data_IF_419453675477
#
_entry.id   IF_419453675477
#
_cell.length_a   1.000
_cell.length_b   1.000
_cell.length_c   1.000
_cell.angle_alpha   90.00
_cell.angle_beta   90.00
_cell.angle_gamma   90.00
#
_symmetry.space_group_name_H-M   'P 1'
#
loop_
_entity.id
_entity.type
_entity.pdbx_description
1 polymer ?
#
# COMPACT_ATOMS: atom_id res chain seq x y z
N UNK A 1 23.93 33.76 69.11
CA UNK A 1 22.89 34.52 67.94
C UNK A 1 22.72 34.32 66.54
N UNK A 2 22.27 33.71 65.87
CA UNK A 2 22.55 33.17 64.31
C UNK A 2 21.58 33.42 63.56
N UNK A 3 21.88 34.92 63.12
CA UNK A 3 21.49 35.16 61.63
C UNK A 3 22.39 35.58 60.55
N UNK A 4 22.62 34.82 59.05
CA UNK A 4 21.50 34.59 58.08
C UNK A 4 22.07 34.71 56.82
N UNK A 5 22.58 34.30 55.90
CA UNK A 5 22.36 34.43 54.39
C UNK A 5 21.90 35.68 53.71
N UNK A 6 22.73 35.83 52.52
CA UNK A 6 22.48 35.74 51.34
C UNK A 6 23.76 35.59 50.01
N UNK A 7 24.08 34.35 49.76
CA UNK A 7 24.52 33.81 48.80
C UNK A 7 23.45 34.12 47.31
N UNK A 8 23.06 35.27 46.87
CA UNK A 8 22.60 34.68 45.72
C UNK A 8 22.85 33.88 44.41
N UNK A 9 22.65 32.61 44.77
CA UNK A 9 22.90 31.57 43.50
C UNK A 9 21.72 31.41 42.85
N UNK A 10 21.68 32.53 41.47
CA UNK A 10 20.99 32.68 40.07
C UNK A 10 20.91 30.98 39.94
N UNK A 11 20.38 30.30 39.68
CA UNK A 11 19.44 28.69 39.26
C UNK A 11 19.04 29.27 38.02
N UNK A 12 19.89 29.14 36.63
CA UNK A 12 19.53 29.23 35.43
C UNK A 12 18.91 28.17 35.24
N UNK A 13 17.14 28.52 35.44
CA UNK A 13 16.39 26.85 34.85
C UNK A 13 17.07 26.82 33.29
N UNK A 14 17.51 26.32 33.10
CA UNK A 14 18.06 25.63 31.05
C UNK A 14 16.49 25.00 31.20
N UNK A 15 15.63 25.53 30.23
CA UNK A 15 14.20 24.42 29.53
C UNK A 15 15.13 23.94 28.85
N UNK A 16 15.54 22.05 28.92
CA UNK A 16 15.82 21.54 27.77
C UNK A 16 14.81 21.34 27.35
N UNK A 17 14.24 21.57 26.04
CA UNK A 17 12.98 21.56 25.66
C UNK A 17 14.39 20.38 24.75
N UNK A 18 13.84 18.98 25.19
CA UNK A 18 14.28 17.78 24.34
C UNK A 18 13.29 18.06 22.90
N UNK A 19 14.22 18.29 21.65
CA UNK A 19 13.56 17.28 20.73
C UNK A 19 12.69 16.98 20.66
N UNK A 20 11.13 16.46 20.96
CA UNK A 20 10.32 15.46 20.68
C UNK A 20 10.33 15.33 18.31
N UNK A 21 11.53 14.56 18.64
CA UNK A 21 11.72 14.05 17.63
C UNK A 21 9.87 12.87 16.88
N UNK A 22 9.43 13.51 16.11
CA UNK A 22 7.84 13.49 15.80
C UNK A 22 7.97 11.81 16.04
N UNK A 23 7.65 10.97 16.80
CA UNK A 23 7.61 9.64 16.68
C UNK A 23 6.65 9.06 15.71
N UNK A 24 6.87 8.31 14.56
CA UNK A 24 5.84 8.30 13.43
C UNK A 24 4.48 7.34 14.64
N UNK A 25 3.01 7.68 14.26
CA UNK A 25 1.99 7.36 14.63
C UNK A 25 1.81 5.92 14.27
N UNK A 26 1.55 4.71 14.80
CA UNK A 26 1.17 3.28 14.64
C UNK A 26 -0.49 3.08 14.59
N UNK A 27 -0.31 2.86 13.09
CA UNK A 27 -2.24 2.89 13.18
C UNK A 27 -2.68 1.23 12.87
N UNK A 28 -3.14 0.80 13.36
CA UNK A 28 -3.46 -0.74 13.60
C UNK A 28 -4.96 -1.10 13.01
N UNK A 29 -5.50 -1.60 11.87
CA UNK A 29 -7.01 -1.29 11.42
C UNK A 29 -7.44 -2.16 12.37
N UNK A 30 -8.54 -1.76 12.42
CA UNK A 30 -9.54 -2.02 13.87
C UNK A 30 -11.17 -2.51 13.39
N UNK A 31 -11.38 -3.23 12.29
CA UNK A 31 -12.54 -3.61 11.58
C UNK A 31 -12.10 -4.57 10.33
N UNK A 32 -13.42 -5.19 10.37
CA UNK A 32 -13.37 -6.32 8.98
C UNK A 32 -13.03 -5.50 7.71
N UNK A 33 -13.87 -4.54 7.59
CA UNK A 33 -14.08 -4.14 6.38
C UNK A 33 -14.39 -2.46 6.97
N UNK A 34 -13.36 -1.71 6.50
CA UNK A 34 -13.12 -0.04 6.80
C UNK A 34 -12.36 0.75 5.39
N UNK A 35 -12.67 1.92 5.56
CA UNK A 35 -12.06 2.92 4.43
C UNK A 35 -10.87 3.46 5.33
N UNK A 36 -10.11 3.58 4.59
CA UNK A 36 -8.41 4.32 4.88
C UNK A 36 -9.00 5.97 5.70
N UNK A 37 -9.71 6.64 5.09
CA UNK A 37 -9.88 8.54 5.26
C UNK A 37 -11.76 7.97 6.67
N UNK A 38 -11.39 6.64 7.36
CA UNK A 38 -12.45 7.17 8.49
C UNK A 38 -11.54 6.63 9.59
N UNK A 39 -12.00 7.45 10.31
CA UNK A 39 -10.78 7.60 11.99
C UNK A 39 -11.48 6.05 12.80
N UNK A 40 -12.31 5.31 12.19
CA UNK A 40 -13.07 4.17 13.28
C UNK A 40 -12.38 2.58 12.56
N UNK A 41 -11.41 3.05 11.02
CA UNK A 41 -11.42 2.00 10.95
C UNK A 41 -9.32 1.60 11.76
N UNK A 42 -9.34 2.49 12.39
CA UNK A 42 -8.13 2.39 13.22
C UNK A 42 -8.13 2.51 14.57
N UNK A 43 -7.01 1.72 15.24
CA UNK A 43 -6.15 1.96 16.57
C UNK A 43 -5.25 2.84 16.41
N UNK A 44 -4.80 4.10 16.61
CA UNK A 44 -3.93 4.73 16.97
C UNK A 44 -3.39 4.80 18.10
N UNK A 45 -2.17 4.33 17.51
CA UNK A 45 -0.79 4.29 19.39
C UNK A 45 0.26 5.33 18.86
N UNK A 46 0.10 6.69 19.27
CA UNK A 46 1.14 7.94 19.30
C UNK A 46 0.14 9.32 19.24
N UNK A 47 0.43 10.46 19.17
CA UNK A 47 0.20 11.65 18.78
C UNK A 47 0.10 11.51 17.15
N UNK A 48 -1.87 11.83 16.63
CA UNK A 48 -1.79 11.69 15.61
C UNK A 48 -3.40 12.60 15.56
N UNK A 49 -3.18 13.92 14.93
CA UNK A 49 -4.43 14.87 14.86
C UNK A 49 -5.48 14.87 14.40
N UNK A 50 -5.70 13.72 13.80
CA UNK A 50 -7.56 13.69 12.63
C UNK A 50 -7.40 11.71 13.24
N UNK A 51 -6.65 11.04 13.61
CA UNK A 51 -6.80 9.82 13.65
C UNK A 51 -6.93 8.94 12.11
N UNK A 52 -6.72 9.32 11.26
CA UNK A 52 -6.11 9.08 10.05
C UNK A 52 -4.87 8.80 9.79
N UNK A 53 -4.60 7.74 9.30
CA UNK A 53 -2.84 7.36 8.78
C UNK A 53 -3.21 8.46 7.81
N UNK A 54 -1.43 9.10 7.97
CA UNK A 54 -0.92 9.98 6.63
C UNK A 54 0.46 9.35 6.59
N UNK A 55 1.63 10.62 5.85
CA UNK A 55 2.75 10.27 5.44
C UNK A 55 4.00 9.55 6.03
N UNK A 56 3.58 10.52 7.72
CA UNK A 56 4.50 9.99 8.56
C UNK A 56 4.25 8.21 9.25
N UNK A 57 3.13 8.14 9.12
CA UNK A 57 2.78 7.05 9.91
C UNK A 57 3.19 5.90 9.45
N UNK A 58 3.14 4.69 10.22
CA UNK A 58 3.16 3.05 10.48
C UNK A 58 1.65 2.53 10.19
N UNK A 59 1.14 2.15 9.07
CA UNK A 59 -0.01 1.26 8.89
C UNK A 59 0.36 0.12 8.99
N UNK A 60 -0.34 -0.80 9.94
CA UNK A 60 -0.55 -2.47 10.34
C UNK A 60 -2.37 -2.56 9.73
N UNK A 61 -2.25 -3.34 8.60
CA UNK A 61 -3.72 -4.12 8.53
C UNK A 61 -3.33 -5.81 8.47
N UNK A 62 -4.28 -5.39 9.78
CA UNK A 62 -4.79 -6.66 10.74
C UNK A 62 -4.95 -8.34 10.03
N UNK A 63 -4.66 -9.44 9.88
CA UNK A 63 -5.41 -10.35 9.13
C UNK A 63 -6.83 -10.54 9.48
N UNK A 64 -7.82 -10.93 8.29
CA UNK A 64 -9.08 -10.94 8.24
C UNK A 64 -9.52 -9.43 7.83
N UNK A 65 -8.87 -8.38 7.81
CA UNK A 65 -9.29 -7.47 7.63
C UNK A 65 -9.40 -7.14 6.18
N UNK A 66 -10.15 -6.04 5.80
CA UNK A 66 -10.41 -5.48 4.26
C UNK A 66 -10.07 -3.74 4.57
N UNK A 67 -9.22 -2.89 4.34
CA UNK A 67 -8.99 -1.49 3.74
C UNK A 67 -8.98 -1.11 2.43
N UNK A 68 -9.89 -0.14 2.59
CA UNK A 68 -10.31 0.32 0.53
C UNK A 68 -9.32 1.66 1.27
N UNK A 69 -8.88 2.16 -0.55
CA UNK A 69 -8.27 3.32 -0.52
C UNK A 69 -9.26 3.92 -1.28
N UNK A 70 -10.08 4.58 -1.09
CA UNK A 70 -10.75 5.59 -1.83
C UNK A 70 -10.44 7.06 -2.22
N UNK A 71 -9.24 7.33 -2.36
CA UNK A 71 -8.56 8.42 -2.74
C UNK A 71 -6.84 8.37 -2.86
N UNK A 72 -5.98 8.94 -3.30
CA UNK A 72 -5.02 9.23 -2.66
C UNK A 72 -4.58 9.20 -1.50
N UNK A 73 -3.49 8.23 -1.39
CA UNK A 73 -3.06 8.01 0.70
C UNK A 73 -1.08 7.66 0.27
N UNK A 74 -0.80 8.44 1.74
CA UNK A 74 0.60 7.92 2.22
C UNK A 74 0.66 7.43 3.42
N UNK A 75 1.90 7.12 3.06
CA UNK A 75 2.26 6.61 4.51
C UNK A 75 3.68 6.13 4.83
N UNK A 76 4.33 6.34 6.28
CA UNK A 76 5.93 5.71 6.38
C UNK A 76 5.95 4.85 5.89
N UNK A 77 4.95 3.58 6.74
CA UNK A 77 5.86 2.22 6.03
C UNK A 77 3.42 1.62 6.26
N UNK A 78 3.51 0.92 5.22
CA UNK A 78 2.55 -0.07 5.31
C UNK A 78 2.89 -1.46 5.47
N UNK A 79 2.55 -1.95 6.50
CA UNK A 79 2.52 -3.97 6.22
C UNK A 79 0.95 -4.10 6.22
N UNK A 80 0.52 -5.60 5.21
CA UNK A 80 -0.43 -5.73 5.00
C UNK A 80 0.24 -7.53 5.55
N UNK A 81 -0.94 -7.56 6.85
CA UNK A 81 0.01 -9.07 7.44
C UNK A 81 -1.09 -10.23 6.42
N UNK A 82 -0.54 -11.39 7.00
CA UNK A 82 -1.04 -12.70 6.56
C UNK A 82 -2.78 -12.40 6.83
N UNK A 83 -3.31 -12.94 5.44
CA UNK A 83 -4.73 -12.59 5.61
C UNK A 83 -5.17 -11.54 6.01
N UNK A 84 -5.14 -10.01 5.86
CA UNK A 84 -4.99 -9.03 5.70
C UNK A 84 -5.22 -8.52 3.89
N UNK A 85 -6.02 -7.24 3.54
CA UNK A 85 -6.32 -7.08 2.15
C UNK A 85 -6.20 -5.38 2.31
N UNK A 86 -5.79 -4.85 1.30
CA UNK A 86 -5.67 -3.56 1.17
C UNK A 86 -6.44 -3.44 -0.43
N UNK A 87 -7.53 -2.62 -0.35
CA UNK A 87 -7.93 -2.35 -1.73
C UNK A 87 -8.21 -0.85 -2.29
N UNK A 88 -7.14 -1.10 -3.73
CA UNK A 88 -7.20 0.07 -3.95
C UNK A 88 -8.51 0.47 -4.78
N UNK A 89 -9.34 1.60 -4.23
CA UNK A 89 -10.43 1.23 -5.50
C UNK A 89 -10.95 3.04 -6.18
N UNK A 90 -10.10 3.87 -5.75
CA UNK A 90 -10.15 5.33 -6.20
C UNK A 90 -8.81 5.91 -6.26
N UNK A 91 -7.84 5.42 -5.50
CA UNK A 91 -6.74 5.69 -5.52
C UNK A 91 -5.58 5.21 -4.74
N UNK A 92 -4.45 5.42 -5.61
CA UNK A 92 -2.80 4.81 -5.17
C UNK A 92 -2.64 5.43 -4.09
N UNK A 93 -1.68 4.24 -3.36
CA UNK A 93 -0.50 4.48 -2.02
C UNK A 93 0.52 4.78 -2.51
N UNK A 94 0.71 5.71 -1.94
CA UNK A 94 2.52 6.10 -1.79
C UNK A 94 2.96 5.77 0.32
N UNK A 95 3.92 4.32 0.04
CA UNK A 95 3.82 4.30 0.89
C UNK A 95 5.89 4.31 0.76
N UNK A 96 6.23 4.87 2.04
CA UNK A 96 7.97 5.26 2.03
C UNK A 96 8.34 3.79 1.39
N UNK A 97 7.72 2.91 2.86
CA UNK A 97 8.00 0.94 2.12
C UNK A 97 6.61 0.68 2.30
N UNK A 98 6.61 -0.74 1.60
CA UNK A 98 5.35 -1.82 1.60
C UNK A 98 5.41 -3.03 1.97
N UNK A 99 4.74 -3.83 2.84
CA UNK A 99 5.08 -5.36 2.42
C UNK A 99 3.86 -6.16 2.43
N UNK A 100 4.07 -7.02 2.07
CA UNK A 100 2.63 -7.83 1.75
C UNK A 100 3.12 -9.01 2.09
N UNK A 101 2.83 -9.65 3.46
CA UNK A 101 3.14 -11.22 4.30
C UNK A 101 2.55 -12.18 3.68
N UNK A 102 2.71 -13.07 3.61
CA UNK A 102 2.14 -14.62 2.89
C UNK A 102 0.61 -14.88 3.14
N UNK A 103 0.22 -14.92 2.40
CA UNK A 103 -1.81 -15.13 2.23
C UNK A 103 -2.04 -13.47 2.37
N UNK A 104 -1.46 -12.33 2.84
CA UNK A 104 -1.80 -10.93 2.11
C UNK A 104 -2.39 -10.11 1.01
N UNK A 105 -3.00 -9.48 0.82
CA UNK A 105 -3.57 -9.56 -0.39
C UNK A 105 -3.59 -8.21 -0.68
N UNK A 106 -3.17 -7.53 -2.23
CA UNK A 106 -3.53 -5.73 -2.58
C UNK A 106 -4.53 -6.28 -3.64
N UNK A 107 -5.36 -5.61 -3.51
CA UNK A 107 -6.61 -5.25 -5.01
C UNK A 107 -6.13 -4.33 -5.23
N UNK A 108 -5.76 -4.23 -6.36
CA UNK A 108 -5.88 -2.84 -7.84
C UNK A 108 -7.00 -2.63 -8.53
N UNK A 109 -8.11 -2.33 -7.95
CA UNK A 109 -9.53 -2.15 -8.32
C UNK A 109 -9.15 -0.61 -9.47
N UNK A 110 -8.63 -0.31 -9.92
CA UNK A 110 -8.36 0.76 -10.19
C UNK A 110 -8.04 0.93 -12.34
N UNK A 111 -8.38 1.80 -12.94
CA UNK A 111 -8.19 1.62 -14.53
C UNK A 111 -6.99 2.42 -14.20
N UNK A 112 -5.96 1.97 -14.76
CA UNK A 112 -4.32 2.17 -14.67
C UNK A 112 -3.43 2.82 -13.47
N UNK A 113 -3.46 3.62 -12.84
CA UNK A 113 -2.70 3.57 -11.60
C UNK A 113 -1.47 3.12 -11.06
N UNK A 114 -1.13 3.06 -10.07
CA UNK A 114 0.57 2.68 -9.55
C UNK A 114 0.22 1.45 -8.49
N UNK A 115 1.16 0.52 -9.37
CA UNK A 115 1.08 -0.87 -7.85
C UNK A 115 2.39 -0.01 -7.10
N UNK A 116 1.78 -0.27 -6.22
CA UNK A 116 2.90 0.51 -4.90
C UNK A 116 3.71 -0.93 -5.35
N UNK A 117 5.50 0.27 -4.87
CA UNK A 117 6.42 -0.87 -4.82
C UNK A 117 6.57 -1.57 -3.44
N UNK A 118 6.64 -2.61 -3.64
CA UNK A 118 6.72 -3.69 -2.04
C UNK A 118 7.25 -5.03 -1.80
N UNK A 119 7.87 -5.20 -0.96
CA UNK A 119 8.67 -6.31 -0.49
C UNK A 119 7.22 -7.80 -0.46
N UNK A 120 7.17 -8.20 -1.09
CA UNK A 120 6.34 -9.58 -1.67
C UNK A 120 6.45 -11.00 -0.83
N UNK A 121 6.02 -11.31 0.23
CA UNK A 121 6.05 -12.73 0.47
C UNK A 121 5.83 -14.04 -0.88
N UNK A 122 6.58 -15.11 -1.48
CA UNK A 122 6.23 -15.64 -2.11
C UNK A 122 4.41 -16.24 -2.41
N UNK A 123 3.96 -15.88 -1.11
CA UNK A 123 2.70 -16.81 -0.99
C UNK A 123 1.73 -15.46 -0.72
N UNK A 124 2.02 -14.14 -1.09
CA UNK A 124 1.48 -13.34 -0.93
C UNK A 124 0.33 -12.87 -2.02
N UNK A 125 -0.25 -12.22 -2.58
CA UNK A 125 -1.31 -12.12 -3.78
C UNK A 125 -1.17 -10.89 -4.20
N UNK A 126 -1.10 -10.26 -5.39
CA UNK A 126 -1.30 -9.12 -5.79
C UNK A 126 -2.70 -9.86 -7.19
N UNK A 127 -3.59 -9.29 -6.81
CA UNK A 127 -5.19 -9.19 -7.99
C UNK A 127 -5.31 -8.08 -8.25
N UNK A 128 -5.02 -7.82 -9.60
CA UNK A 128 -5.77 -6.97 -10.89
C UNK A 128 -6.96 -6.91 -11.23
N UNK A 129 -8.36 -6.15 -11.26
CA UNK A 129 -9.61 -6.24 -11.26
C UNK A 129 -10.18 -5.44 -11.54
N UNK A 130 -9.46 -3.77 -11.88
CA UNK A 130 -10.19 -2.94 -11.66
C UNK A 130 -9.71 -1.90 -13.19
N UNK A 131 -9.19 -2.99 -14.10
CA UNK A 131 -8.69 -2.41 -15.23
C UNK A 131 -9.83 -2.36 -16.38
N UNK A 132 -10.05 -1.19 -16.73
CA UNK A 132 -10.99 -1.13 -18.14
C UNK A 132 -10.16 -0.57 -19.62
N UNK A 133 -9.21 0.33 -19.36
CA UNK A 133 -9.01 0.83 -20.88
C UNK A 133 -7.65 1.08 -20.54
N UNK A 134 -6.88 0.80 -19.19
CA UNK A 134 -5.47 1.49 -18.87
C UNK A 134 -4.54 0.57 -18.06
N UNK A 135 -3.27 0.33 -18.52
CA UNK A 135 -2.83 -0.60 -17.80
C UNK A 135 -2.08 0.03 -16.82
N UNK A 136 -2.00 -0.54 -15.06
CA UNK A 136 -1.24 -0.16 -14.05
C UNK A 136 0.18 0.03 -14.59
N UNK A 137 0.79 1.26 -14.14
CA UNK A 137 2.30 0.83 -14.01
C UNK A 137 2.75 0.09 -12.38
N UNK A 138 4.00 0.44 -12.44
CA UNK A 138 5.11 -0.03 -11.17
C UNK A 138 5.46 -1.39 -11.11
N UNK A 139 5.08 -2.37 -12.32
CA UNK A 139 5.66 -3.73 -11.82
C UNK A 139 6.87 -3.70 -12.26
N UNK A 140 7.74 -2.52 -12.70
CA UNK A 140 8.59 -3.14 -13.46
C UNK A 140 10.15 -3.58 -12.02
N UNK A 141 10.67 -4.61 -11.91
CA UNK A 141 11.63 -4.94 -11.08
C UNK A 141 11.25 -5.44 -10.01
N UNK A 142 9.78 -5.62 -9.78
CA UNK A 142 8.72 -5.88 -8.64
C UNK A 142 9.35 -7.50 -8.71
N UNK A 143 9.33 -8.21 -7.55
CA UNK A 143 9.05 -9.85 -7.51
C UNK A 143 7.89 -10.05 -6.53
N UNK A 144 6.76 -10.46 -7.52
CA UNK A 144 5.32 -11.03 -6.73
C UNK A 144 5.39 -12.07 -6.04
N UNK A 145 4.40 -12.24 -5.03
CA UNK A 145 4.08 -13.61 -4.74
C UNK A 145 3.52 -14.50 -5.86
N UNK A 146 2.32 -14.51 -5.06
CA UNK A 146 1.29 -14.77 -6.83
C UNK A 146 0.30 -13.42 -7.50
N UNK A 147 0.51 -13.51 -8.99
CA UNK A 147 -0.17 -12.41 -9.29
C UNK A 147 -1.54 -12.80 -10.47
N UNK A 148 -2.48 -12.21 -10.02
CA UNK A 148 -3.72 -12.41 -10.74
C UNK A 148 -4.04 -11.60 -11.77
N UNK A 149 -4.25 -11.72 -12.75
CA UNK A 149 -5.11 -10.75 -13.53
C UNK A 149 -7.14 -11.24 -13.76
N UNK A 150 -7.97 -10.49 -13.26
CA UNK A 150 -9.18 -10.57 -13.42
C UNK A 150 -9.94 -9.66 -13.64
N UNK A 151 -9.63 -8.76 -14.72
CA UNK A 151 -10.89 -7.53 -14.62
C UNK A 151 -11.59 -7.67 -15.76
N UNK A 152 -12.79 -8.03 -15.38
CA UNK A 152 -13.91 -7.77 -16.37
C UNK A 152 -14.70 -7.27 -17.12
N UNK A 153 -13.89 -6.03 -16.61
CA UNK A 153 -14.54 -4.99 -17.11
C UNK A 153 -13.26 -4.28 -18.06
N UNK A 154 -12.61 -5.00 -18.55
CA UNK A 154 -11.30 -4.62 -19.86
C UNK A 154 -11.87 -4.14 -21.03
N UNK A 155 -11.65 -3.42 -21.81
CA UNK A 155 -12.44 -3.46 -23.31
C UNK A 155 -12.03 -2.81 -24.24
N UNK A 156 -10.49 -3.15 -24.25
CA UNK A 156 -9.24 -2.80 -25.26
C UNK A 156 -8.11 -3.63 -24.32
N UNK A 157 -7.11 -4.11 -25.88
CA UNK A 157 -5.89 -4.73 -25.68
C UNK A 157 -5.23 -3.60 -24.43
N UNK A 158 -4.83 -4.62 -23.81
CA UNK A 158 -3.51 -3.83 -22.14
C UNK A 158 -2.37 -4.89 -22.12
N UNK A 159 -1.50 -3.73 -22.35
CA UNK A 159 -0.51 -4.03 -22.36
C UNK A 159 0.24 -3.91 -21.43
N UNK A 160 0.95 -4.92 -20.45
CA UNK A 160 1.54 -4.64 -19.49
C UNK A 160 3.09 -3.88 -19.49
N UNK A 161 3.69 -4.00 -20.62
CA UNK A 161 4.85 -3.41 -20.82
C UNK A 161 5.75 -3.17 -19.85
N UNK A 162 6.50 -4.40 -18.92
CA UNK A 162 7.05 -4.68 -18.12
C UNK A 162 7.92 -5.55 -17.93
N UNK A 163 8.78 -5.22 -17.24
CA UNK A 163 9.84 -6.84 -16.72
C UNK A 163 9.75 -7.11 -15.35
N UNK A 164 9.22 -8.18 -14.40
CA UNK A 164 9.17 -8.65 -13.45
C UNK A 164 9.31 -10.41 -13.08
N UNK A 165 9.40 -10.35 -11.82
CA UNK A 165 9.32 -11.70 -11.39
C UNK A 165 7.66 -11.84 -10.47
N UNK A 166 7.50 -13.56 -11.04
CA UNK A 166 6.11 -13.88 -10.04
C UNK A 166 6.58 -15.15 -9.40
N UNK A 167 6.88 -15.30 -8.07
CA UNK A 167 7.14 -16.44 -7.34
C UNK A 167 6.54 -17.74 -7.03
N UNK A 168 5.35 -17.30 -7.20
CA UNK A 168 4.30 -18.15 -7.10
C UNK A 168 3.45 -18.15 -8.48
N UNK A 169 1.87 -18.21 -8.66
CA UNK A 169 1.47 -18.38 -9.54
C UNK A 169 0.90 -16.90 -10.54
N UNK A 170 1.01 -17.16 -11.64
CA UNK A 170 0.53 -15.92 -12.55
C UNK A 170 -0.27 -16.71 -12.89
N UNK A 171 -1.82 -15.76 -12.75
CA UNK A 171 -3.25 -16.59 -13.21
C UNK A 171 -3.68 -15.25 -13.91
N UNK A 172 -3.91 -15.56 -15.25
CA UNK A 172 -5.22 -14.72 -16.19
C UNK A 172 -6.45 -15.16 -16.23
N UNK A 173 -7.32 -14.75 -15.38
CA UNK A 173 -8.81 -14.96 -15.28
C UNK A 173 -9.98 -14.95 -16.39
N UNK A 174 -10.05 -13.45 -16.22
CA UNK A 174 -10.73 -12.86 -17.25
C UNK A 174 -10.09 -11.40 -17.74
N UNK A 175 -9.94 -11.33 -18.93
CA UNK A 175 -9.96 -9.78 -19.47
C UNK A 175 -10.88 -9.27 -20.20
N UNK A 176 -12.64 -9.90 -19.60
CA UNK A 176 -13.07 -8.54 -19.98
C UNK A 176 -14.77 -9.84 -20.96
N UNK A 177 -15.54 -9.56 -21.27
CA UNK A 177 -17.00 -9.67 -22.05
C UNK A 177 -17.11 -8.78 -23.18
N UNK A 178 -17.56 -9.26 -24.14
CA UNK A 178 -17.70 -10.58 -24.67
C UNK A 178 -16.15 -10.46 -25.16
N UNK A 179 -15.55 -12.61 -24.79
CA UNK A 179 -14.35 -12.60 -25.18
C UNK A 179 -14.04 -12.05 -26.36
N UNK A 180 -12.79 -11.16 -26.60
CA UNK A 180 -12.43 -10.70 -27.77
C UNK A 180 -11.03 -10.71 -27.62
N UNK A 181 -9.82 -12.09 -28.09
CA UNK A 181 -8.98 -11.84 -28.28
C UNK A 181 -8.18 -10.72 -29.13
N UNK A 182 -9.02 -10.28 -30.33
CA UNK A 182 -8.30 -9.34 -31.41
C UNK A 182 -8.34 -7.79 -30.55
N UNK A 183 -9.42 -7.99 -29.55
CA UNK A 183 -9.26 -6.00 -28.94
C UNK A 183 -9.44 -6.28 -27.33
N UNK A 184 -9.39 -7.56 -26.99
CA UNK A 184 -9.90 -7.22 -25.43
C UNK A 184 -8.76 -8.41 -24.52
N UNK A 185 -6.90 -8.48 -25.11
CA UNK A 185 -6.46 -9.69 -24.51
C UNK A 185 -5.24 -8.20 -23.53
N UNK A 186 -4.99 -9.10 -23.09
CA UNK A 186 -3.72 -8.91 -21.73
C UNK A 186 -2.22 -9.38 -22.98
N UNK A 187 -1.63 -8.48 -23.07
CA UNK A 187 -0.39 -8.28 -24.07
C UNK A 187 0.71 -8.09 -23.02
N UNK A 188 2.06 -8.87 -23.47
CA UNK A 188 2.94 -8.21 -22.81
C UNK A 188 4.03 -7.04 -23.41
N UNK A 189 4.00 -6.36 -24.80
CA UNK A 189 4.91 -5.86 -25.42
C UNK A 189 3.85 -5.23 -26.70
N UNK A 190 3.92 -3.62 -26.46
CA UNK A 190 3.38 -3.15 -27.62
C UNK A 190 3.77 -2.70 -28.85
N UNK A 191 5.47 -3.01 -28.90
CA UNK A 191 6.79 -2.89 -29.98
C UNK A 191 7.64 -3.85 -29.93
N UNK A 192 8.83 -3.52 -30.36
CA UNK A 192 9.81 -4.15 -30.77
C UNK A 192 10.63 -4.49 -29.51
N UNK A 193 10.33 -3.92 -28.43
CA UNK A 193 11.10 -3.92 -27.25
C UNK A 193 10.84 -5.05 -26.36
N UNK A 194 12.07 -5.76 -25.61
CA UNK A 194 11.76 -7.42 -24.84
C UNK A 194 11.35 -6.79 -23.52
N UNK A 195 10.38 -7.92 -23.47
CA UNK A 195 10.14 -7.69 -21.97
C UNK A 195 10.21 -9.29 -21.50
N UNK A 196 10.14 -9.74 -19.94
CA UNK A 196 10.51 -10.53 -19.60
C UNK A 196 9.38 -10.74 -18.22
N UNK A 197 8.87 -12.08 -17.83
CA UNK A 197 7.79 -12.26 -16.88
C UNK A 197 8.82 -13.34 -16.78
N UNK A 198 9.78 -14.00 -15.66
CA UNK A 198 9.93 -14.90 -14.98
C UNK A 198 8.94 -15.30 -13.99
N UNK A 199 8.46 -16.77 -13.91
CA UNK A 199 7.81 -17.56 -13.12
C UNK A 199 8.21 -18.90 -13.41
#
# INVERSE_FOLDING_TARGET
>A
MKVSIQMLFIFCFALIVGSVSAQSSTFTSNVGTGNWNAPGSWIAVGSDADNIPDADDIVIIQSGHNISLNGAQAASTVTINSGGTLTATLGSLTAGSMTVNGTGTYIHAIDGGTIPNATWSPTSNLIITGVTGTAPIGFSGQIFGNFTWNSPSQNTNIYLASSFTVSGNFEVLDTGLPVNPGTRALRMSPDASSYTINV
#
